data_IF_189070628849
#
_entry.id   IF_189070628849
#
_cell.length_a   1.000
_cell.length_b   1.000
_cell.length_c   1.000
_cell.angle_alpha   90.00
_cell.angle_beta   90.00
_cell.angle_gamma   90.00
#
_symmetry.space_group_name_H-M   'P 1'
#
loop_
_entity.id
_entity.type
_entity.pdbx_description
1 polymer ?
#
# COMPACT_ATOMS: atom_id res chain seq x y z
N UNK A 1 -1.61 -9.02 22.66
CA UNK A 1 -1.82 -7.97 21.24
C UNK A 1 -2.50 -8.83 20.68
N UNK A 2 -3.52 -8.37 19.66
CA UNK A 2 -3.62 -8.76 17.86
C UNK A 2 -2.99 -8.62 17.00
N UNK A 3 -2.63 -9.26 16.19
CA UNK A 3 -1.74 -8.50 15.01
C UNK A 3 -2.69 -9.01 13.73
N UNK A 4 -2.64 -8.17 12.97
CA UNK A 4 -3.43 -8.85 11.25
C UNK A 4 -2.86 -7.46 10.53
N UNK A 5 -3.50 -8.06 9.46
CA UNK A 5 -3.60 -7.31 8.15
C UNK A 5 -4.93 -6.35 7.68
N UNK A 6 -4.41 -5.33 7.69
CA UNK A 6 -5.75 -4.69 6.97
C UNK A 6 -5.41 -4.10 5.15
N UNK A 7 -6.19 -4.56 4.42
CA UNK A 7 -6.32 -3.69 3.27
C UNK A 7 -7.33 -2.97 2.20
N UNK A 8 -7.29 -2.40 1.71
CA UNK A 8 -8.57 -1.66 0.90
C UNK A 8 -8.57 -2.29 -0.31
N UNK A 9 -9.50 -2.72 -1.02
CA UNK A 9 -9.94 -2.94 -1.82
C UNK A 9 -10.79 -2.81 -2.84
N UNK A 10 -10.70 -1.77 -3.65
CA UNK A 10 -11.72 -1.47 -4.60
C UNK A 10 -11.47 -1.75 -5.99
N UNK A 11 -12.48 -2.04 -7.04
CA UNK A 11 -12.23 -2.34 -8.85
C UNK A 11 -12.71 -1.16 -9.51
N UNK A 12 -11.81 -0.80 -10.23
CA UNK A 12 -12.58 0.14 -11.02
C UNK A 12 -12.78 -0.07 -12.56
N UNK A 13 -12.71 0.35 -13.48
CA UNK A 13 -13.58 0.04 -14.84
C UNK A 13 -12.21 -0.93 -15.45
N UNK A 14 -10.62 0.12 -15.08
CA UNK A 14 -9.90 -0.33 -15.62
C UNK A 14 -9.05 -1.50 -14.72
N UNK A 15 -9.10 -1.37 -14.08
CA UNK A 15 -8.26 -2.63 -13.32
C UNK A 15 -8.97 -3.38 -12.11
N UNK A 16 -8.90 -4.96 -12.11
CA UNK A 16 -9.97 -5.79 -11.16
C UNK A 16 -8.78 -6.20 -10.17
N UNK A 17 -8.80 -5.29 -9.33
CA UNK A 17 -7.97 -5.19 -7.78
C UNK A 17 -8.43 -6.36 -7.08
N UNK A 18 -9.59 -6.94 -7.42
CA UNK A 18 -9.87 -7.63 -6.25
C UNK A 18 -9.15 -9.21 -7.09
N UNK A 19 -8.27 -9.62 -7.99
CA UNK A 19 -7.81 -10.49 -8.13
C UNK A 19 -6.62 -10.31 -7.63
N UNK A 20 -6.12 -9.19 -7.84
CA UNK A 20 -4.82 -9.18 -7.71
C UNK A 20 -4.97 -9.39 -5.63
N UNK A 21 -5.88 -8.99 -4.61
CA UNK A 21 -6.33 -9.22 -3.59
C UNK A 21 -6.28 -10.50 -3.27
N UNK A 22 -6.82 -11.26 -4.30
CA UNK A 22 -7.39 -13.14 -4.35
C UNK A 22 -5.28 -13.27 -4.13
N UNK A 23 -4.69 -13.26 -4.63
CA UNK A 23 -3.64 -13.81 -4.82
C UNK A 23 -2.28 -12.96 -3.31
N UNK A 24 -2.64 -11.72 -3.34
CA UNK A 24 -2.14 -11.60 -2.28
C UNK A 24 -2.41 -12.11 -0.49
N UNK A 25 -3.66 -12.29 -0.98
CA UNK A 25 -4.43 -13.17 0.67
C UNK A 25 -3.51 -14.27 0.50
N UNK A 26 -3.66 -15.27 -0.55
CA UNK A 26 -2.94 -16.27 -0.58
C UNK A 26 -1.33 -16.11 0.42
N UNK A 27 -0.80 -15.09 -0.12
CA UNK A 27 0.95 -15.12 0.35
C UNK A 27 0.64 -14.45 1.94
N UNK A 28 -0.30 -14.13 1.80
CA UNK A 28 -0.84 -13.57 3.47
C UNK A 28 -0.39 -14.91 4.46
N UNK A 29 -1.30 -15.64 3.87
CA UNK A 29 -1.45 -16.77 4.59
C UNK A 29 0.06 -17.71 4.47
N UNK A 30 0.09 -17.93 4.14
CA UNK A 30 1.36 -18.05 3.56
C UNK A 30 2.44 -17.74 4.69
N UNK A 31 3.26 -17.10 4.75
CA UNK A 31 4.38 -16.12 5.36
C UNK A 31 3.65 -15.33 6.16
N UNK A 32 2.71 -15.01 6.72
CA UNK A 32 2.73 -14.39 7.81
C UNK A 32 1.37 -14.87 8.53
N UNK A 33 0.15 -15.60 8.34
CA UNK A 33 -0.56 -16.63 8.76
C UNK A 33 -1.52 -15.67 9.82
N UNK A 34 -1.84 -14.41 9.34
CA UNK A 34 -2.40 -13.55 9.99
C UNK A 34 -3.85 -13.49 9.92
N UNK A 35 -4.51 -13.17 10.33
CA UNK A 35 -6.41 -12.61 10.36
C UNK A 35 -5.92 -11.03 9.63
N UNK A 36 -6.97 -11.12 8.36
CA UNK A 36 -7.20 -10.49 7.26
C UNK A 36 -8.47 -9.82 7.09
N UNK A 37 -8.25 -8.11 7.56
CA UNK A 37 -9.77 -7.19 7.54
C UNK A 37 -9.62 -6.63 5.77
N UNK A 38 -10.48 -6.82 5.14
CA UNK A 38 -10.52 -6.35 3.84
C UNK A 38 -11.77 -5.66 3.97
N UNK A 39 -11.31 -4.04 3.28
CA UNK A 39 -12.31 -3.03 3.27
C UNK A 39 -12.35 -2.58 1.48
N UNK A 40 -13.88 -2.86 1.39
CA UNK A 40 -14.33 -3.48 0.06
C UNK A 40 -15.79 -2.37 -0.13
N UNK A 41 -16.22 -2.03 -1.05
CA UNK A 41 -17.52 -2.01 -1.48
C UNK A 41 -18.11 -3.41 -2.23
N UNK A 42 -19.97 -3.11 -2.06
CA UNK A 42 -20.52 -4.15 -2.03
C UNK A 42 -20.13 -4.89 -3.85
N UNK A 43 -19.83 -3.67 -4.63
CA UNK A 43 -19.83 -4.14 -6.07
C UNK A 43 -18.15 -4.98 -6.45
N UNK A 44 -17.08 -4.68 -5.54
CA UNK A 44 -16.39 -5.49 -5.65
C UNK A 44 -15.87 -6.77 -4.54
N UNK A 45 -16.85 -6.62 -3.60
CA UNK A 45 -17.17 -7.64 -2.56
C UNK A 45 -17.54 -9.19 -3.46
N UNK A 46 -18.79 -8.78 -4.23
CA UNK A 46 -19.71 -9.70 -5.22
C UNK A 46 -18.52 -10.57 -6.04
N UNK A 47 -17.25 -9.92 -6.80
CA UNK A 47 -16.74 -10.49 -7.40
C UNK A 47 -15.56 -11.53 -6.73
N UNK A 48 -15.52 -11.40 -5.67
CA UNK A 48 -14.55 -12.69 -4.97
C UNK A 48 -14.95 -13.69 -5.08
N UNK A 49 -13.48 -14.63 -5.32
CA UNK A 49 -14.20 -15.76 -5.40
C UNK A 49 -13.96 -16.68 -3.21
N UNK A 50 -14.62 -17.69 -2.93
CA UNK A 50 -14.57 -17.83 -1.46
C UNK A 50 -13.13 -17.95 -1.03
N UNK A 51 -12.78 -16.62 -0.26
CA UNK A 51 -11.28 -16.54 -0.04
C UNK A 51 -10.90 -17.17 1.71
N UNK A 52 -12.15 -18.31 2.03
CA UNK A 52 -12.38 -18.78 3.69
C UNK A 52 -11.91 -17.28 4.49
N UNK A 53 -11.60 -17.44 5.37
CA UNK A 53 -11.95 -16.51 6.74
C UNK A 53 -11.13 -15.08 6.63
N UNK A 54 -12.06 -14.42 5.83
CA UNK A 54 -11.53 -12.95 5.69
C UNK A 54 -12.61 -12.49 6.17
N UNK A 55 -12.44 -10.92 7.11
CA UNK A 55 -13.17 -10.00 7.65
C UNK A 55 -13.36 -8.88 6.94
N UNK A 56 -14.81 -8.60 6.19
CA UNK A 56 -14.81 -7.98 5.59
C UNK A 56 -16.19 -7.25 5.66
N UNK A 57 -15.59 -5.50 5.58
CA UNK A 57 -15.66 -3.98 5.94
C UNK A 57 -16.45 -3.80 4.78
N UNK A 58 -17.74 -3.93 4.53
CA UNK A 58 -18.41 -2.71 3.60
C UNK A 58 -18.42 -1.58 3.63
N UNK A 59 -17.91 -0.59 2.89
CA UNK A 59 -17.94 1.15 2.85
C UNK A 59 -18.44 1.41 1.64
N UNK A 60 -18.63 2.58 1.72
CA UNK A 60 -19.30 3.14 0.21
C UNK A 60 -18.09 4.39 0.28
N UNK A 61 -17.60 4.25 -0.83
CA UNK A 61 -16.53 5.36 -1.25
C UNK A 61 -17.07 6.43 -1.55
N UNK A 62 -17.04 7.52 -0.92
CA UNK A 62 -18.08 8.77 -1.37
C UNK A 62 -17.49 9.49 -2.16
N UNK A 63 -16.09 9.39 -2.27
CA UNK A 63 -15.46 10.08 -2.81
C UNK A 63 -13.96 9.23 -3.72
N UNK A 64 -14.29 9.44 -5.34
CA UNK A 64 -13.44 9.57 -6.37
C UNK A 64 -12.38 10.33 -6.35
N UNK A 65 -11.17 10.04 -6.40
CA UNK A 65 -10.20 10.63 -6.76
C UNK A 65 -9.26 10.16 -7.50
N UNK A 66 -8.38 11.10 -9.01
CA UNK A 66 -7.80 10.28 -9.81
C UNK A 66 -6.51 10.19 -10.26
N UNK A 67 -5.84 9.55 -10.71
CA UNK A 67 -4.41 9.33 -11.59
C UNK A 67 -4.79 8.93 -13.02
N UNK A 68 -3.33 9.41 -13.33
CA UNK A 68 -2.91 9.11 -14.44
C UNK A 68 -2.52 7.22 -14.69
N UNK A 69 -2.77 6.85 -15.65
CA UNK A 69 -2.73 5.49 -15.74
C UNK A 69 -3.02 5.15 -17.52
N UNK A 70 -1.55 4.95 -18.00
CA UNK A 70 -1.81 4.54 -19.33
C UNK A 70 -2.55 5.30 -20.49
N UNK A 71 -1.42 6.79 -19.74
CA UNK A 71 -2.06 7.99 -20.79
C UNK A 71 -3.59 8.78 -20.57
N UNK A 72 -4.26 7.60 -19.40
CA UNK A 72 -6.06 8.68 -19.33
C UNK A 72 -5.97 8.71 -17.87
N UNK A 73 -6.74 9.49 -17.07
CA UNK A 73 -7.43 9.48 -16.13
C UNK A 73 -8.51 8.78 -15.61
N UNK A 74 -7.87 7.93 -14.54
CA UNK A 74 -8.13 7.06 -14.16
C UNK A 74 -9.23 7.00 -12.58
N UNK A 75 -10.27 6.55 -12.18
CA UNK A 75 -11.10 6.37 -11.01
C UNK A 75 -9.42 5.88 -9.99
N UNK A 76 -9.80 6.46 -8.60
CA UNK A 76 -8.54 6.06 -7.65
C UNK A 76 -9.34 5.93 -6.24
N UNK A 77 -9.29 4.91 -5.59
CA UNK A 77 -10.06 4.45 -4.48
C UNK A 77 -9.03 4.85 -3.35
N UNK A 78 -8.13 5.78 -3.13
CA UNK A 78 -7.06 5.47 -2.02
C UNK A 78 -7.36 6.38 -0.69
N UNK A 79 -8.36 7.29 -0.70
CA UNK A 79 -8.88 8.45 0.73
C UNK A 79 -9.24 7.37 1.49
N UNK A 80 -9.81 6.44 1.22
CA UNK A 80 -10.58 5.64 2.68
C UNK A 80 -9.39 5.26 3.42
N UNK A 81 -8.36 5.44 2.74
CA UNK A 81 -6.49 4.69 3.73
C UNK A 81 -6.70 5.78 4.87
N UNK A 82 -6.93 7.06 4.66
CA UNK A 82 -6.86 7.65 5.83
C UNK A 82 -7.66 7.40 7.25
N UNK A 83 -8.39 6.19 7.07
CA UNK A 83 -9.53 5.88 8.13
C UNK A 83 -8.92 4.63 8.50
N UNK A 84 -7.57 4.19 8.33
CA UNK A 84 -7.31 3.11 8.71
C UNK A 84 -7.11 2.12 9.65
N UNK A 85 -6.94 3.29 10.48
CA UNK A 85 -6.77 3.71 12.26
C UNK A 85 -7.97 3.24 12.89
N UNK A 86 -9.60 3.65 12.39
CA UNK A 86 -10.03 3.58 12.94
C UNK A 86 -11.20 2.05 12.29
N UNK A 87 -10.58 1.58 11.29
CA UNK A 87 -11.21 0.64 10.40
C UNK A 87 -10.45 -0.89 11.10
N UNK A 88 -8.98 -0.39 11.48
CA UNK A 88 -8.01 -1.92 11.91
C UNK A 88 -9.05 -2.66 13.17
N UNK A 89 -9.21 -3.84 12.97
CA UNK A 89 -9.57 -4.17 14.49
C UNK A 89 -8.16 -4.64 15.70
N UNK A 90 -7.34 -4.56 15.10
CA UNK A 90 -6.03 -5.46 15.63
C UNK A 90 -5.24 -4.46 16.86
N UNK A 91 -4.32 -4.79 17.47
CA UNK A 91 -3.98 -3.78 18.48
C UNK A 91 -2.56 -3.30 17.53
N UNK A 92 -1.80 -4.27 16.83
CA UNK A 92 -0.96 -4.09 15.89
C UNK A 92 -1.35 -4.03 14.44
N UNK A 93 -1.25 -3.44 13.58
CA UNK A 93 -1.91 -3.65 12.08
C UNK A 93 -0.63 -3.39 11.03
N UNK A 94 -0.32 -4.25 9.94
CA UNK A 94 0.04 -4.24 8.72
C UNK A 94 -0.98 -3.26 7.77
N UNK A 95 -0.86 -2.46 7.18
CA UNK A 95 -1.82 -1.84 6.39
C UNK A 95 -1.03 -2.05 5.01
N UNK A 96 -1.84 -2.53 4.08
CA UNK A 96 -1.27 -2.75 2.77
C UNK A 96 -1.61 -2.85 1.42
N UNK A 97 -1.29 -2.42 0.23
CA UNK A 97 -2.21 -2.47 -1.23
C UNK A 97 -2.46 -3.90 -1.13
N UNK A 98 -3.25 -4.43 -1.88
CA UNK A 98 -3.57 -5.32 -2.63
C UNK A 98 -2.95 -5.78 -3.85
N UNK A 99 -1.87 -4.80 -4.34
CA UNK A 99 -0.77 -5.14 -5.44
C UNK A 99 0.73 -5.40 -4.37
N UNK A 100 0.66 -5.28 -3.52
CA UNK A 100 2.23 -5.69 -2.63
C UNK A 100 1.82 -7.08 -2.34
N UNK A 101 2.85 -7.91 -2.55
CA UNK A 101 2.92 -9.56 -2.71
C UNK A 101 3.81 -9.51 -1.98
N UNK A 102 3.80 -10.42 -0.62
CA UNK A 102 4.43 -10.51 0.36
C UNK A 102 5.46 -12.69 0.15
N UNK A 103 6.37 -12.70 0.24
CA UNK A 103 6.97 -13.86 0.13
C UNK A 103 7.96 -13.77 0.92
N UNK A 104 8.17 -13.40 2.41
CA UNK A 104 8.55 -13.61 3.64
C UNK A 104 8.27 -13.58 4.81
N UNK A 105 8.76 -13.39 5.91
CA UNK A 105 8.04 -13.07 7.44
C UNK A 105 8.50 -11.71 7.72
N UNK A 106 9.02 -11.02 6.71
CA UNK A 106 9.80 -9.69 7.26
C UNK A 106 8.71 -9.07 8.15
N UNK A 107 7.81 -8.30 7.50
CA UNK A 107 6.69 -7.76 7.87
C UNK A 107 6.22 -8.36 9.28
N UNK A 108 5.93 -10.05 9.77
CA UNK A 108 5.53 -9.94 10.88
C UNK A 108 6.65 -9.80 11.86
N UNK A 109 7.93 -9.80 11.68
CA UNK A 109 9.04 -9.75 12.52
C UNK A 109 8.69 -7.95 13.08
N UNK A 110 8.71 -7.45 11.95
CA UNK A 110 8.98 -5.56 11.95
C UNK A 110 7.58 -5.43 13.14
N UNK A 111 6.40 -6.10 12.88
CA UNK A 111 4.91 -6.23 13.81
C UNK A 111 5.36 -6.46 15.18
N UNK A 112 5.87 -7.43 15.23
CA UNK A 112 6.74 -7.87 17.04
C UNK A 112 7.34 -6.65 17.44
N UNK A 113 7.68 -5.65 16.68
CA UNK A 113 8.59 -4.84 17.84
C UNK A 113 7.88 -3.60 18.23
N UNK A 114 8.58 -2.86 19.31
CA UNK A 114 7.74 -1.19 19.49
C UNK A 114 8.40 -0.29 18.37
N UNK A 115 6.69 0.22 17.97
CA UNK A 115 6.42 1.37 17.34
C UNK A 115 5.52 2.45 17.14
N UNK A 116 5.50 3.21 16.83
CA UNK A 116 3.37 4.05 16.60
C UNK A 116 3.37 3.85 15.01
N UNK A 117 3.94 4.09 14.51
CA UNK A 117 4.06 3.87 12.89
C UNK A 117 5.26 3.92 12.22
N UNK A 118 5.12 2.91 11.16
CA UNK A 118 7.00 2.76 10.31
C UNK A 118 6.34 2.45 9.03
N UNK A 119 6.79 3.15 7.79
CA UNK A 119 6.58 2.75 6.52
C UNK A 119 7.99 3.04 5.62
N UNK A 120 8.16 2.48 4.99
CA UNK A 120 9.44 2.44 3.71
C UNK A 120 9.57 4.47 3.46
N UNK A 121 10.65 4.67 3.64
CA UNK A 121 11.23 6.06 3.30
C UNK A 121 12.17 5.47 1.94
N UNK A 122 12.70 4.56 1.56
CA UNK A 122 13.05 4.28 0.45
C UNK A 122 12.20 2.87 -0.48
N UNK A 123 12.63 3.22 -1.53
CA UNK A 123 12.01 2.35 -2.84
C UNK A 123 13.21 1.98 -3.79
N UNK A 124 13.37 0.57 -3.94
CA UNK A 124 14.34 0.37 -5.08
C UNK A 124 13.63 -0.56 -6.42
N UNK A 125 13.29 -0.38 -7.64
CA UNK A 125 13.06 -1.55 -8.21
C UNK A 125 13.90 -2.26 -8.31
N UNK A 126 13.66 -3.57 -8.53
CA UNK A 126 14.24 -5.14 -8.43
C UNK A 126 15.44 -5.50 -9.46
N UNK A 127 15.46 -4.11 -11.06
CA UNK A 127 16.88 -3.68 -10.87
C UNK A 127 17.99 -3.69 -10.38
N UNK A 128 17.58 -2.73 -9.18
CA UNK A 128 18.40 -1.66 -7.92
C UNK A 128 18.79 -0.21 -8.24
N UNK A 129 17.70 0.01 -9.71
CA UNK A 129 17.23 1.41 -9.11
C UNK A 129 16.65 2.26 -8.19
N UNK A 130 17.31 2.91 -7.79
CA UNK A 130 16.45 3.89 -6.76
C UNK A 130 14.87 4.87 -7.61
N UNK A 131 13.79 4.33 -6.74
CA UNK A 131 12.39 5.16 -7.15
C UNK A 131 12.53 6.10 -6.11
N UNK A 132 12.75 7.66 -7.16
CA UNK A 132 12.55 8.86 -6.28
C UNK A 132 11.44 9.00 -6.89
N UNK A 133 10.22 9.36 -5.58
CA UNK A 133 9.23 10.05 -5.69
C UNK A 133 9.14 11.24 -5.73
N UNK A 134 9.56 11.39 -7.47
CA UNK A 134 9.57 13.07 -7.88
C UNK A 134 10.56 13.72 -6.76
N UNK A 135 11.45 14.78 -7.83
CA UNK A 135 12.60 15.65 -6.64
C UNK A 135 11.63 16.64 -6.42
N UNK A 136 10.99 16.55 -5.15
CA UNK A 136 10.74 17.48 -4.48
C UNK A 136 11.12 18.81 -4.21
N UNK A 137 10.81 20.14 -4.39
CA UNK A 137 11.86 20.96 -4.30
C UNK A 137 11.67 21.24 -2.95
N UNK A 138 10.48 20.53 -2.05
CA UNK A 138 10.77 20.84 -0.51
C UNK A 138 11.52 20.36 0.11
N UNK A 139 11.73 20.43 1.38
CA UNK A 139 12.36 19.49 2.53
C UNK A 139 11.74 18.53 3.11
N UNK A 140 10.41 18.23 2.70
CA UNK A 140 9.80 17.07 2.88
C UNK A 140 10.23 16.18 3.09
N UNK A 141 10.50 14.84 3.65
CA UNK A 141 11.20 13.43 3.81
C UNK A 141 9.96 12.68 2.82
N UNK A 142 10.01 12.41 1.86
CA UNK A 142 9.00 11.63 0.94
C UNK A 142 8.78 10.20 1.60
N UNK A 143 7.73 9.56 1.69
CA UNK A 143 7.49 8.26 2.09
C UNK A 143 6.64 7.71 1.54
N UNK A 144 6.85 5.95 1.37
CA UNK A 144 6.05 5.39 0.10
C UNK A 144 5.02 4.09 1.81
N UNK A 145 3.95 4.93 1.14
CA UNK A 145 2.31 4.34 2.19
C UNK A 145 1.90 3.05 1.56
N UNK A 146 2.87 2.10 0.40
CA UNK A 146 1.72 0.91 0.09
C UNK A 146 1.88 -0.01 0.95
N UNK A 147 2.52 0.15 2.04
CA UNK A 147 2.92 -0.68 3.37
C UNK A 147 2.92 0.04 4.26
N UNK A 148 2.48 -0.31 5.52
CA UNK A 148 2.27 1.12 6.60
C UNK A 148 1.93 0.18 7.48
N UNK A 149 2.91 0.17 9.06
CA UNK A 149 2.69 -0.87 10.17
C UNK A 149 2.22 0.29 11.12
N UNK A 150 1.16 0.39 12.17
CA UNK A 150 0.77 0.93 12.98
C UNK A 150 0.15 0.05 14.06
N UNK A 151 0.48 0.43 15.38
CA UNK A 151 0.20 0.27 16.54
C UNK A 151 -0.91 1.02 17.34
N UNK A 152 -1.69 0.55 18.30
CA UNK A 152 -3.15 1.31 18.51
C UNK A 152 -2.49 2.12 19.73
N UNK A 153 -1.51 2.77 19.79
CA UNK A 153 -1.15 4.01 20.27
C UNK A 153 -1.85 5.42 20.04
N UNK A 154 -1.55 6.34 21.19
CA UNK A 154 -1.74 7.58 21.03
C UNK A 154 -0.91 8.28 19.89
N UNK A 155 -0.31 7.90 19.59
CA UNK A 155 0.99 9.04 18.87
C UNK A 155 0.41 8.40 17.89
N UNK A 156 0.16 7.16 17.23
CA UNK A 156 -0.49 6.36 15.95
C UNK A 156 -1.75 7.49 15.64
N UNK A 157 -2.17 7.24 16.41
CA UNK A 157 -3.71 7.69 16.63
C UNK A 157 -3.81 9.38 16.00
N UNK A 158 -3.09 9.59 16.67
CA UNK A 158 -2.53 11.79 16.35
C UNK A 158 -1.66 11.61 14.64
N UNK A 159 -1.24 10.64 14.24
CA UNK A 159 -0.33 10.54 12.92
C UNK A 159 -1.89 9.97 11.60
N UNK A 160 -2.90 9.59 12.02
CA UNK A 160 -4.15 8.87 11.18
C UNK A 160 -5.50 9.97 11.53
N UNK A 161 -5.05 11.14 13.03
CA UNK A 161 -6.07 11.83 12.84
C UNK A 161 -5.66 13.58 11.85
N UNK A 162 -3.82 13.71 11.98
CA UNK A 162 -3.24 14.47 10.81
C UNK A 162 -3.11 14.25 9.13
N UNK A 163 -3.34 12.46 9.17
CA UNK A 163 -3.69 12.45 7.84
C UNK A 163 -5.43 13.01 7.09
N UNK A 164 -5.96 12.35 7.89
CA UNK A 164 -7.32 12.94 7.44
C UNK A 164 -7.30 14.32 7.39
N UNK A 165 -6.96 15.00 8.78
CA UNK A 165 -6.74 16.58 8.64
C UNK A 165 -5.91 17.53 7.00
N UNK A 166 -5.09 16.61 6.71
CA UNK A 166 -4.27 17.28 5.37
C UNK A 166 -5.20 16.68 3.99
N UNK A 167 -5.71 15.56 4.23
CA UNK A 167 -7.00 15.13 3.43
C UNK A 167 -8.03 16.25 2.99
N UNK A 168 -8.60 16.55 4.02
CA UNK A 168 -9.14 17.92 4.26
C UNK A 168 -9.00 18.75 3.47
N UNK A 169 -7.45 19.73 4.07
CA UNK A 169 -7.02 20.33 3.59
C UNK A 169 -5.85 20.40 2.59
N UNK A 170 -5.99 19.60 1.58
CA UNK A 170 -4.98 19.28 0.78
C UNK A 170 -4.02 19.94 0.10
N UNK A 171 -5.37 21.21 -0.79
CA UNK A 171 -4.41 22.70 -1.65
C UNK A 171 -3.92 23.12 -0.86
N UNK A 172 -3.84 23.36 0.52
CA UNK A 172 -3.53 24.12 1.85
C UNK A 172 -2.05 23.79 1.45
N UNK A 173 -2.26 22.26 2.03
CA UNK A 173 -0.54 21.34 2.08
C UNK A 173 0.10 20.89 1.02
N UNK A 174 -0.60 21.20 -0.13
CA UNK A 174 -0.15 21.30 -1.40
C UNK A 174 0.69 22.73 -2.12
N UNK A 175 -0.03 23.61 -1.66
CA UNK A 175 1.03 24.91 -1.75
C UNK A 175 1.98 25.08 -0.81
N UNK A 176 2.00 24.56 0.75
CA UNK A 176 3.06 24.93 1.63
C UNK A 176 3.84 23.92 1.03
N UNK A 177 4.18 22.60 1.18
CA UNK A 177 5.19 22.11 0.75
C UNK A 177 5.25 22.13 -1.03
N UNK A 178 4.71 22.64 -1.33
CA UNK A 178 4.92 22.45 -3.24
C UNK A 178 5.02 21.26 -4.14
N UNK A 179 4.11 20.76 -3.33
CA UNK A 179 4.21 19.63 -4.28
C UNK A 179 3.08 19.89 -5.63
N UNK A 180 3.49 19.08 -6.23
CA UNK A 180 3.47 19.59 -7.84
C UNK A 180 2.35 18.49 -8.20
N UNK A 181 2.11 17.49 -7.52
CA UNK A 181 1.35 15.93 -7.81
C UNK A 181 -0.03 16.97 -7.41
N UNK A 182 -0.96 17.43 -8.46
CA UNK A 182 -2.08 17.98 -7.90
C UNK A 182 -3.14 17.62 -6.94
N UNK A 183 -3.39 15.50 -7.42
CA UNK A 183 -4.56 15.14 -6.43
C UNK A 183 -3.62 14.49 -5.20
N UNK A 184 -4.89 14.07 -4.26
CA UNK A 184 -4.69 13.45 -3.43
C UNK A 184 -3.64 12.53 -3.38
N UNK A 185 -2.65 12.11 -2.58
CA UNK A 185 -1.82 10.64 -2.59
C UNK A 185 -1.38 10.67 -1.11
N UNK A 186 -1.75 9.14 -0.70
CA UNK A 186 -1.15 9.11 0.96
C UNK A 186 0.10 9.20 1.34
N UNK A 187 0.78 8.87 0.05
CA UNK A 187 2.24 9.02 0.47
C UNK A 187 2.84 10.44 0.86
N UNK A 188 1.97 11.41 0.18
CA UNK A 188 2.42 12.76 0.69
C UNK A 188 1.76 13.40 1.74
N UNK A 189 0.30 12.73 2.17
CA UNK A 189 -0.35 12.97 3.92
C UNK A 189 0.50 12.20 4.49
N UNK A 190 1.00 11.10 4.73
CA UNK A 190 1.92 10.41 5.57
C UNK A 190 3.47 11.44 5.89
N UNK A 191 4.14 11.65 4.77
CA UNK A 191 4.74 12.45 4.69
C UNK A 191 5.06 13.55 6.06
N UNK A 192 3.39 14.53 4.98
CA UNK A 192 3.23 15.45 5.98
C UNK A 192 3.25 14.95 7.68
N UNK A 193 1.97 14.20 7.66
CA UNK A 193 1.67 13.69 9.08
C UNK A 193 3.40 13.73 10.09
N UNK A 194 3.70 12.99 9.61
CA UNK A 194 5.31 12.85 10.61
C UNK A 194 5.96 13.88 10.45
N UNK A 195 6.28 14.87 9.28
CA UNK A 195 7.02 15.61 9.82
C UNK A 195 6.45 16.92 10.30
N UNK A 196 5.18 16.42 10.77
CA UNK A 196 4.64 18.29 11.08
C UNK A 196 4.64 17.77 12.83
N UNK A 197 4.14 16.47 13.03
CA UNK A 197 4.46 15.52 14.28
C UNK A 197 5.97 14.75 15.22
N UNK A 198 6.71 15.61 14.20
CA UNK A 198 8.06 14.68 14.18
C UNK A 198 7.77 13.58 15.10
N UNK A 199 7.33 12.53 14.33
CA UNK A 199 7.06 11.09 14.48
C UNK A 199 7.28 10.37 13.42
N UNK A 200 7.26 8.83 13.69
CA UNK A 200 7.63 7.88 12.25
C UNK A 200 8.66 6.60 13.04
N UNK A 201 8.95 5.63 12.51
CA UNK A 201 10.07 4.62 12.08
C UNK A 201 10.18 4.60 10.77
N UNK A 202 11.13 4.28 9.95
CA UNK A 202 11.20 3.73 8.62
C UNK A 202 11.69 1.77 8.74
N UNK A 203 11.21 1.47 7.87
CA UNK A 203 11.78 0.24 7.69
C UNK A 203 13.13 0.52 7.11
N UNK A 204 13.64 -0.31 7.77
CA UNK A 204 15.51 -0.73 7.56
C UNK A 204 15.04 -0.94 5.72
N UNK A 205 14.84 -1.83 5.53
CA UNK A 205 15.41 -2.11 3.93
C UNK A 205 14.36 -1.08 3.19
N UNK A 206 15.08 -0.92 1.89
CA UNK A 206 14.20 -0.66 0.89
C UNK A 206 12.76 -1.65 0.58
N UNK A 207 11.68 -0.80 0.09
CA UNK A 207 10.71 -1.18 -0.47
C UNK A 207 11.06 -1.91 -1.70
N UNK A 208 11.23 -2.99 -2.27
CA UNK A 208 11.33 -3.23 -3.55
C UNK A 208 9.66 -3.14 -4.82
N UNK A 209 10.12 -2.66 -5.72
CA UNK A 209 9.17 -2.96 -6.47
C UNK A 209 9.43 -3.11 -8.19
N UNK A 210 8.59 -3.76 -8.40
CA UNK A 210 8.15 -4.15 -10.17
C UNK A 210 7.67 -2.91 -11.11
N UNK A 211 8.24 -2.34 -11.47
CA UNK A 211 8.28 -1.17 -12.53
C UNK A 211 7.20 -1.92 -13.63
N UNK A 212 6.68 -0.77 -14.44
CA UNK A 212 6.08 -0.99 -15.63
C UNK A 212 6.53 -1.63 -16.96
N UNK A 213 7.82 -1.36 -16.77
CA UNK A 213 8.96 -1.69 -17.84
C UNK A 213 9.04 -3.17 -17.53
N UNK A 214 8.92 -3.98 -16.52
CA UNK A 214 8.69 -5.23 -16.37
C UNK A 214 8.01 -6.10 -16.73
N UNK A 215 7.99 -7.24 -17.81
CA UNK A 215 6.86 -8.26 -17.87
C UNK A 215 6.59 -8.78 -17.22
N UNK A 216 6.00 -9.31 -16.26
CA UNK A 216 5.13 -10.40 -15.42
C UNK A 216 4.99 -11.26 -16.13
N UNK A 217 5.52 -12.61 -16.08
CA UNK A 217 4.98 -13.98 -16.88
C UNK A 217 4.65 -14.70 -16.36
N UNK A 218 4.91 -15.03 -14.76
CA UNK A 218 4.08 -15.89 -13.97
C UNK A 218 4.41 -15.74 -12.21
N UNK A 219 3.26 -16.05 -11.63
CA UNK A 219 3.80 -16.33 -10.13
C UNK A 219 3.69 -17.20 -9.62
N UNK A 220 3.96 -17.94 -8.76
CA UNK A 220 4.13 -18.94 -7.71
C UNK A 220 3.69 -18.71 -6.45
N UNK A 221 3.85 -19.68 -5.54
CA UNK A 221 3.83 -19.27 -4.29
C UNK A 221 5.40 -19.08 -3.59
N UNK A 222 6.14 -19.03 -4.08
CA UNK A 222 7.69 -18.64 -3.74
C UNK A 222 8.30 -17.45 -4.40
N UNK A 223 7.62 -16.57 -5.70
CA UNK A 223 7.75 -15.92 -6.28
C UNK A 223 7.30 -15.26 -6.98
N UNK A 224 8.00 -14.43 -7.89
CA UNK A 224 7.33 -13.61 -9.40
C UNK A 224 7.96 -14.08 -10.58
N UNK A 225 7.92 -14.89 -11.65
CA UNK A 225 8.71 -14.94 -12.74
C UNK A 225 8.50 -13.55 -13.90
N UNK A 226 9.44 -12.85 -14.53
CA UNK A 226 9.71 -11.67 -14.52
C UNK A 226 10.42 -11.82 -15.61
N UNK A 227 10.17 -10.81 -16.97
CA UNK A 227 11.29 -10.17 -17.81
C UNK A 227 11.78 -9.12 -17.78
N UNK A 228 12.99 -8.86 -18.02
CA UNK A 228 13.75 -7.50 -18.05
C UNK A 228 15.11 -7.76 -19.01
N UNK A 229 14.80 -6.74 -20.17
CA UNK A 229 15.01 -6.82 -21.02
C UNK A 229 15.33 -8.25 -21.88
N UNK A 230 16.36 -8.81 -22.00
CA UNK A 230 15.98 -10.48 -22.76
C UNK A 230 16.52 -11.81 -21.65
N UNK A 231 16.43 -10.93 -20.38
CA UNK A 231 16.96 -12.11 -19.03
C UNK A 231 15.08 -12.53 -18.35
N UNK A 232 14.91 -13.41 -18.15
CA UNK A 232 13.84 -13.93 -17.23
C UNK A 232 14.53 -13.70 -15.79
N UNK A 233 13.87 -13.52 -15.21
CA UNK A 233 14.34 -13.51 -13.90
C UNK A 233 13.20 -13.89 -12.82
N UNK A 234 13.75 -14.00 -11.19
CA UNK A 234 12.73 -14.81 -10.23
C UNK A 234 13.24 -13.74 -9.05
N UNK A 235 11.65 -13.26 -8.26
CA UNK A 235 11.95 -13.02 -7.06
C UNK A 235 12.33 -13.24 -5.43
N UNK A 236 12.73 -14.53 -5.92
CA UNK A 236 12.74 -16.12 -4.63
C UNK A 236 12.96 -14.91 -3.26
N UNK A 237 11.52 -15.29 -2.22
CA UNK A 237 11.58 -14.73 -1.12
C UNK A 237 11.91 -12.97 -0.62
N UNK A 238 11.27 -12.28 -1.64
CA UNK A 238 11.64 -11.29 -1.70
C UNK A 238 10.11 -10.83 -1.87
N UNK A 239 9.87 -9.35 -0.60
CA UNK A 239 8.38 -8.96 -1.05
C UNK A 239 8.28 -8.17 -1.72
N UNK A 240 7.53 -7.55 -2.78
CA UNK A 240 7.60 -6.80 -3.92
C UNK A 240 6.11 -6.40 -4.05
N UNK A 241 6.21 -4.99 -4.40
CA UNK A 241 5.15 -3.82 -4.42
C UNK A 241 5.14 -4.17 -6.15
N UNK A 242 4.19 -4.36 -7.30
CA UNK A 242 3.70 -5.22 -8.24
C UNK A 242 3.15 -3.44 -9.13
N UNK A 243 4.21 -2.70 -10.02
CA UNK A 243 3.21 -1.30 -10.45
C UNK A 243 2.13 -2.12 -12.21
N UNK A 244 2.46 -3.11 -12.77
CA UNK A 244 1.60 -3.48 -13.55
C UNK A 244 0.54 -4.25 -13.15
N UNK A 245 -1.09 -3.52 -12.96
CA UNK A 245 -1.93 -4.41 -12.19
C UNK A 245 -2.70 -5.22 -13.44
N UNK A 246 -2.59 -5.49 -14.49
CA UNK A 246 -3.64 -6.07 -15.60
C UNK A 246 -2.57 -7.13 -15.69
N UNK A 247 -1.15 -7.53 -15.08
CA UNK A 247 -0.83 -9.64 -15.76
C UNK A 247 -1.78 -10.05 -14.88
N UNK A 248 -2.48 -9.85 -13.96
CA UNK A 248 -4.20 -11.34 -13.39
C UNK A 248 -4.89 -10.83 -13.82
N UNK A 249 -5.17 -10.42 -15.03
CA UNK A 249 -6.65 -10.61 -15.79
C UNK A 249 -6.07 -11.44 -17.30
N UNK A 250 -5.52 -11.99 -17.09
CA UNK A 250 -5.00 -13.07 -18.22
C UNK A 250 -5.49 -14.37 -17.87
#
# INVERSE_FOLDING_TARGET
MTTGVLMYCFDTPEVNYHRLAERCVAQIRKYLKLEITMVTNLETFKKFKPLGMINYKLVDPKTTNTRPYRGKSVAWHNKERALAYDHSPYDTTILMDCDYFVFSSTLLELANTKFDVMLHDRVQDITGEDMILGKNESTLPLVWATVTLFQKTANARRVFDMIQHVQQYYTHYQNLYRIRYPNYRNDYAFAIALHQLKLGNFIPTPMAMLADRVDIIDSDDDGIVFKYDDCVNFTSGQDVHIMEKEWCDG
#
